data_IF_151728367335
#
_entry.id   IF_151728367335
#
_cell.length_a   1.000
_cell.length_b   1.000
_cell.length_c   1.000
_cell.angle_alpha   90.00
_cell.angle_beta   90.00
_cell.angle_gamma   90.00
#
_symmetry.space_group_name_H-M   'P 1'
#
loop_
_entity.id
_entity.type
_entity.pdbx_description
1 polymer ?
#
# COMPACT_ATOMS: atom_id res chain seq x y z
N UNK A 1 -11.58 17.01 -3.83
CA UNK A 1 -9.80 16.15 -4.51
C UNK A 1 -9.27 17.14 -5.14
N UNK A 2 -8.14 17.47 -5.03
CA UNK A 2 -6.90 17.80 -6.26
C UNK A 2 -6.85 16.91 -7.33
N UNK A 3 -7.19 17.51 -8.74
CA UNK A 3 -7.31 16.33 -9.61
C UNK A 3 -8.08 15.73 -10.04
N UNK A 4 -9.41 15.37 -9.48
CA UNK A 4 -10.44 14.85 -9.93
C UNK A 4 -10.91 13.23 -10.37
N UNK A 5 -10.09 12.54 -9.15
CA UNK A 5 -9.99 11.58 -9.51
C UNK A 5 -11.10 10.77 -8.41
N UNK A 6 -11.63 9.66 -8.91
CA UNK A 6 -12.80 9.20 -8.53
C UNK A 6 -12.28 7.51 -7.72
N UNK A 7 -11.42 6.53 -8.30
CA UNK A 7 -11.06 5.25 -8.66
C UNK A 7 -9.73 5.59 -7.65
N UNK A 8 -9.13 4.50 -6.84
CA UNK A 8 -7.83 4.74 -6.48
C UNK A 8 -7.53 3.26 -7.03
N UNK A 9 -6.87 3.08 -7.46
CA UNK A 9 -6.20 1.71 -8.37
C UNK A 9 -4.56 1.41 -7.78
N UNK A 10 -4.45 0.33 -7.30
CA UNK A 10 -3.55 0.10 -5.97
C UNK A 10 -2.91 -1.65 -6.82
N UNK A 11 -2.06 -1.92 -6.21
CA UNK A 11 -0.86 -3.70 -6.51
C UNK A 11 -0.50 -4.35 -5.11
N UNK A 12 -0.25 -4.72 -4.94
CA UNK A 12 -0.01 -5.61 -3.89
C UNK A 12 0.24 -7.43 -4.58
N UNK A 13 0.81 -7.43 -3.46
CA UNK A 13 0.87 -9.23 -3.25
C UNK A 13 -0.91 -9.55 -2.07
N UNK A 14 -1.24 -10.88 -2.14
CA UNK A 14 -2.61 -10.95 -1.60
C UNK A 14 -2.98 -10.87 -0.40
N UNK A 15 -1.96 -10.71 0.42
CA UNK A 15 -2.03 -10.28 1.83
C UNK A 15 -1.49 -8.93 2.30
N UNK A 16 -1.39 -7.88 1.18
CA UNK A 16 -0.68 -6.67 1.37
C UNK A 16 -1.27 -5.83 2.28
N UNK A 17 -1.14 -5.04 3.47
CA UNK A 17 -1.35 -4.03 4.14
C UNK A 17 -1.09 -2.92 3.37
N UNK A 18 -0.74 -2.73 2.62
CA UNK A 18 -0.88 -1.38 1.77
C UNK A 18 -2.04 -1.47 0.83
N UNK A 19 -2.14 -2.44 0.14
CA UNK A 19 -3.17 -2.24 -0.61
C UNK A 19 -4.92 -2.28 0.18
N UNK A 20 -4.52 -3.09 1.37
CA UNK A 20 -5.88 -3.18 2.39
C UNK A 20 -6.13 -1.74 2.91
N UNK A 21 -5.16 -1.28 3.25
CA UNK A 21 -5.36 0.82 3.67
C UNK A 21 -5.21 1.83 2.88
N UNK A 22 -5.43 0.91 1.55
CA UNK A 22 -6.06 2.03 -0.04
C UNK A 22 -7.56 1.62 0.19
N UNK A 23 -8.01 0.69 0.37
CA UNK A 23 -9.49 0.35 0.72
C UNK A 23 -9.93 0.78 1.23
N UNK A 24 -9.92 1.06 2.66
CA UNK A 24 -9.41 1.82 3.88
C UNK A 24 -9.93 3.38 3.62
N UNK A 25 -8.80 4.06 2.65
CA UNK A 25 -9.22 5.15 2.45
C UNK A 25 -9.97 5.69 1.39
N UNK A 26 -10.39 4.36 0.45
CA UNK A 26 -11.36 5.02 -0.50
C UNK A 26 -12.35 4.75 0.14
N UNK A 27 -12.93 4.00 0.66
CA UNK A 27 -14.08 3.64 1.05
C UNK A 27 -14.15 5.09 1.80
N UNK A 28 -13.72 5.42 3.10
CA UNK A 28 -13.44 6.51 3.84
C UNK A 28 -14.12 7.61 3.54
N UNK A 29 -13.35 7.98 1.83
CA UNK A 29 -13.30 9.05 1.14
C UNK A 29 -14.65 9.08 0.00
N UNK A 30 -15.65 7.64 0.06
CA UNK A 30 -16.48 7.69 -0.79
C UNK A 30 -15.87 7.42 -2.24
N UNK A 31 -14.41 7.06 -2.88
CA UNK A 31 -14.25 6.67 -3.70
C UNK A 31 -14.25 5.11 -4.49
N UNK A 32 -14.08 4.70 -5.62
CA UNK A 32 -14.24 3.19 -6.13
C UNK A 32 -12.77 3.32 -5.94
N UNK A 33 -12.37 1.63 -5.50
CA UNK A 33 -11.31 1.09 -5.68
C UNK A 33 -11.40 -0.16 -6.25
N UNK A 34 -10.02 -0.30 -6.96
CA UNK A 34 -9.70 -1.92 -7.51
C UNK A 34 -8.10 -1.92 -7.04
N UNK A 35 -8.11 -3.35 -6.18
CA UNK A 35 -7.17 -3.58 -6.02
C UNK A 35 -6.85 -5.10 -7.14
N UNK A 36 -5.42 -5.04 -7.62
CA UNK A 36 -4.52 -6.13 -7.98
C UNK A 36 -4.11 -6.69 -7.11
N UNK A 37 -4.19 -8.21 -6.93
CA UNK A 37 -3.73 -8.76 -5.51
C UNK A 37 -2.54 -10.14 -6.13
N UNK A 38 -1.31 -9.93 -6.64
CA UNK A 38 -0.37 -10.72 -7.45
C UNK A 38 0.05 -11.92 -6.45
N UNK A 39 0.30 -13.04 -6.62
CA UNK A 39 0.97 -14.22 -6.11
C UNK A 39 2.34 -13.81 -5.71
N UNK A 40 2.42 -13.23 -4.55
CA UNK A 40 4.03 -12.94 -4.33
C UNK A 40 4.77 -13.73 -3.77
N UNK A 41 4.20 -13.89 -2.82
CA UNK A 41 4.83 -15.52 -1.74
C UNK A 41 4.18 -16.72 -2.06
N UNK A 42 5.52 -17.28 -2.54
CA UNK A 42 4.38 -19.06 -2.76
C UNK A 42 4.15 -20.22 -1.28
N UNK A 43 2.85 -19.24 -1.28
CA UNK A 43 2.37 -20.19 -0.37
C UNK A 43 1.18 -20.50 -0.71
N UNK A 44 0.29 -21.85 -0.60
CA UNK A 44 -0.55 -22.28 -0.54
C UNK A 44 -1.25 -22.85 0.39
N UNK A 45 -2.29 -21.77 1.21
CA UNK A 45 -3.26 -22.35 1.87
C UNK A 45 -4.76 -22.30 1.47
N UNK A 46 -5.45 -23.41 1.69
CA UNK A 46 -6.91 -23.29 0.86
C UNK A 46 -7.45 -21.86 1.08
N UNK A 47 -7.16 -21.31 2.33
CA UNK A 47 -7.67 -19.87 2.09
C UNK A 47 -7.36 -18.59 2.53
N UNK A 48 -5.57 -18.43 1.77
CA UNK A 48 -5.22 -17.49 1.79
C UNK A 48 -5.83 -16.30 0.71
N UNK A 49 -6.32 -16.90 -0.05
CA UNK A 49 -6.72 -15.67 -1.13
C UNK A 49 -8.16 -15.21 -0.70
N UNK A 50 -8.97 -15.35 0.60
CA UNK A 50 -10.29 -15.30 0.61
C UNK A 50 -10.18 -14.82 2.87
N UNK A 51 -9.12 -14.93 3.34
CA UNK A 51 -9.55 -14.37 4.70
C UNK A 51 -8.02 -13.33 4.83
N UNK A 52 -8.36 -12.35 5.89
CA UNK A 52 -7.42 -11.38 6.05
C UNK A 52 -7.50 -10.25 5.85
N UNK A 53 -6.20 -9.69 5.34
CA UNK A 53 -6.35 -8.43 4.19
C UNK A 53 -7.22 -8.54 3.28
N UNK A 54 -7.29 -9.40 2.47
CA UNK A 54 -8.31 -9.78 1.31
C UNK A 54 -9.38 -9.32 1.48
N UNK A 55 -10.21 -9.98 2.48
CA UNK A 55 -11.67 -10.10 2.79
C UNK A 55 -11.34 -8.55 3.63
N UNK A 56 -10.92 -8.25 4.22
CA UNK A 56 -11.23 -6.75 4.91
C UNK A 56 -11.34 -5.37 3.30
N UNK A 57 -10.63 -6.05 2.33
CA UNK A 57 -10.82 -5.36 1.46
C UNK A 57 -12.03 -5.15 0.46
N UNK A 58 -12.34 -6.61 0.60
CA UNK A 58 -13.57 -6.62 -0.23
C UNK A 58 -15.23 -6.08 1.05
N UNK A 59 -14.68 -6.51 1.87
CA UNK A 59 -15.90 -6.07 3.05
C UNK A 59 -15.99 -4.64 2.96
N UNK A 60 -14.62 -3.76 2.76
CA UNK A 60 -14.86 -1.98 2.26
C UNK A 60 -14.62 -1.67 0.99
N UNK A 61 -15.35 -2.52 0.13
CA UNK A 61 -16.30 -2.58 -0.86
C UNK A 61 -15.34 -2.10 -2.27
N UNK A 62 -14.01 -2.89 -1.95
CA UNK A 62 -12.89 -3.01 -3.45
C UNK A 62 -13.40 -4.01 -4.10
N UNK A 63 -12.66 -3.54 -5.46
CA UNK A 63 -12.83 -4.33 -6.58
C UNK A 63 -11.74 -5.58 -6.47
N UNK A 64 -11.62 -6.52 -6.23
CA UNK A 64 -10.21 -7.49 -6.09
C UNK A 64 -10.19 -8.27 -6.81
N UNK A 65 -9.02 -7.78 -8.04
CA UNK A 65 -8.56 -8.77 -8.62
C UNK A 65 -7.66 -9.33 -8.63
N UNK A 66 -7.72 -10.95 -8.45
CA UNK A 66 -6.30 -11.88 -8.37
C UNK A 66 -5.81 -12.17 -9.88
N UNK A 67 -4.35 -12.51 -9.50
CA UNK A 67 -3.64 -12.44 -10.63
C UNK A 67 -2.73 -13.44 -10.02
N UNK A 68 -2.15 -14.37 -11.19
CA UNK A 68 -1.12 -15.31 -10.49
C UNK A 68 -0.10 -15.35 -10.61
N UNK A 69 0.31 -13.74 -11.24
CA UNK A 69 2.16 -13.57 -12.04
C UNK A 69 2.10 -13.47 -10.05
N UNK A 70 3.49 -13.85 -10.26
CA UNK A 70 4.74 -13.95 -9.50
C UNK A 70 5.20 -12.57 -8.80
N UNK A 71 6.07 -12.13 -7.96
CA UNK A 71 7.01 -10.97 -7.70
C UNK A 71 7.51 -10.58 -9.07
N UNK A 72 7.43 -9.36 -9.60
CA UNK A 72 8.34 -8.85 -10.24
C UNK A 72 8.35 -7.33 -9.72
N UNK A 73 10.20 -6.83 -10.27
CA UNK A 73 9.90 -5.38 -9.88
C UNK A 73 9.49 -4.55 -11.23
N UNK A 74 9.36 -5.13 -12.03
CA UNK A 74 9.05 -4.69 -13.67
C UNK A 74 7.63 -4.07 -14.14
N UNK A 75 7.18 -4.08 -15.20
CA UNK A 75 6.07 -3.96 -16.09
C UNK A 75 4.96 -4.58 -15.10
N UNK A 76 4.12 -4.11 -14.90
CA UNK A 76 2.53 -5.04 -14.09
C UNK A 76 1.62 -4.73 -14.71
N UNK A 77 1.33 -5.69 -15.92
CA UNK A 77 0.40 -5.46 -16.76
C UNK A 77 -0.73 -5.48 -16.28
N UNK A 78 -1.19 -6.34 -15.49
CA UNK A 78 -2.55 -7.00 -14.67
C UNK A 78 -2.81 -5.97 -14.06
N UNK A 79 -2.05 -4.57 -13.42
CA UNK A 79 -2.38 -2.92 -12.73
C UNK A 79 -2.64 -2.07 -13.93
N UNK A 80 -1.99 -1.93 -15.11
CA UNK A 80 -1.82 -1.09 -16.26
C UNK A 80 -3.59 -1.48 -16.63
N UNK A 81 -3.90 -2.79 -16.93
CA UNK A 81 -5.18 -3.11 -17.39
C UNK A 81 -6.19 -2.89 -16.40
N UNK A 82 -6.17 -3.04 -15.44
CA UNK A 82 -6.88 -2.71 -14.15
C UNK A 82 -7.15 -0.99 -14.20
N UNK A 83 -5.77 -0.20 -14.79
CA UNK A 83 -6.28 1.73 -15.04
C UNK A 83 -7.12 1.67 -15.98
N UNK A 84 -6.04 0.82 -17.25
CA UNK A 84 -7.41 1.13 -18.38
C UNK A 84 -8.89 0.80 -18.74
N UNK A 85 -9.46 -0.21 -17.37
CA UNK A 85 -10.35 -1.03 -17.74
C UNK A 85 -11.61 0.23 -16.74
N UNK A 86 -10.42 0.78 -15.69
CA UNK A 86 -11.69 2.13 -14.94
C UNK A 86 -11.28 3.39 -16.19
N UNK A 87 -10.51 3.67 -16.67
CA UNK A 87 -10.76 4.71 -17.94
C UNK A 87 -11.83 4.09 -19.12
N UNK A 88 -11.76 3.60 -19.37
CA UNK A 88 -13.07 2.85 -20.20
C UNK A 88 -14.29 3.17 -19.75
N UNK A 89 -14.50 2.72 -18.49
CA UNK A 89 -15.43 2.70 -17.67
C UNK A 89 -16.03 4.14 -17.51
N UNK A 90 -15.45 5.37 -18.15
CA UNK A 90 -15.44 7.22 -17.86
C UNK A 90 -14.92 7.03 -16.71
N UNK A 91 -14.27 6.52 -15.98
CA UNK A 91 -13.35 6.97 -14.48
C UNK A 91 -12.12 7.54 -14.92
N UNK A 92 -11.62 8.20 -13.84
CA UNK A 92 -10.63 8.56 -13.51
C UNK A 92 -9.71 8.06 -12.47
N UNK A 93 -9.03 6.96 -12.97
CA UNK A 93 -8.07 6.26 -11.62
C UNK A 93 -6.98 7.21 -11.32
N UNK A 94 -6.58 6.90 -10.23
CA UNK A 94 -5.61 7.49 -9.14
C UNK A 94 -4.35 6.54 -9.40
N UNK A 95 -3.38 5.92 -9.77
CA UNK A 95 -2.56 4.93 -10.01
C UNK A 95 -1.38 5.20 -8.80
N UNK A 96 -1.74 3.83 -7.82
CA UNK A 96 -0.85 3.79 -6.94
C UNK A 96 -0.36 2.32 -6.88
N UNK A 97 1.13 2.60 -7.19
CA UNK A 97 2.15 1.50 -7.64
C UNK A 97 2.38 0.20 -6.71
N UNK A 98 3.01 -0.41 -6.42
CA UNK A 98 3.78 -1.25 -5.62
C UNK A 98 4.76 -0.50 -4.93
N UNK A 99 4.85 -0.69 -3.38
CA UNK A 99 5.53 0.15 -2.75
C UNK A 99 5.62 1.95 -2.51
N UNK A 100 4.93 2.01 -3.58
CA UNK A 100 5.35 4.16 -3.82
C UNK A 100 6.59 5.02 -3.60
N UNK A 101 7.55 3.73 -3.97
CA UNK A 101 8.68 4.02 -3.24
C UNK A 101 8.89 5.49 -4.43
N UNK A 102 8.50 5.15 -5.58
CA UNK A 102 8.64 6.52 -6.52
C UNK A 102 8.37 8.23 -6.49
N UNK A 103 6.98 8.10 -4.99
CA UNK A 103 5.97 9.04 -5.50
C UNK A 103 6.22 9.61 -4.14
N UNK A 104 6.93 11.33 -4.15
CA UNK A 104 7.20 12.31 -3.59
C UNK A 104 6.57 11.94 -2.05
N UNK A 105 6.08 11.89 -1.90
CA UNK A 105 4.94 11.59 -0.49
C UNK A 105 4.86 9.96 0.08
N UNK A 106 5.20 9.60 -1.00
CA UNK A 106 5.53 7.83 -0.86
C UNK A 106 6.05 7.35 1.01
N UNK A 107 7.04 7.85 1.23
CA UNK A 107 7.78 8.17 2.03
C UNK A 107 7.37 8.84 3.69
N UNK A 108 6.11 9.64 3.69
CA UNK A 108 5.97 10.76 4.59
C UNK A 108 5.25 10.20 5.91
N UNK A 109 4.53 8.53 5.78
CA UNK A 109 3.89 7.86 6.78
C UNK A 109 5.19 7.84 7.62
N UNK A 110 6.58 7.30 7.26
CA UNK A 110 7.11 6.76 8.00
C UNK A 110 8.06 7.50 8.72
N UNK A 111 7.87 8.99 8.01
CA UNK A 111 8.80 10.27 8.66
C UNK A 111 7.47 10.44 9.80
N UNK A 112 6.51 10.47 10.02
CA UNK A 112 5.34 10.58 10.88
C UNK A 112 5.81 9.21 12.22
N UNK A 113 5.82 8.38 11.60
CA UNK A 113 5.90 7.71 12.49
C UNK A 113 7.27 7.58 13.41
N UNK A 114 8.15 7.98 12.56
CA UNK A 114 9.53 8.30 13.22
C UNK A 114 9.37 9.45 14.20
N UNK A 115 8.46 10.08 14.00
CA UNK A 115 8.57 11.42 14.89
C UNK A 115 7.44 11.08 16.41
N UNK A 116 6.20 9.90 16.14
CA UNK A 116 5.46 9.12 16.46
C UNK A 116 5.94 8.08 17.98
N UNK A 117 7.40 7.91 17.34
CA UNK A 117 8.14 7.00 18.07
C UNK A 117 9.20 7.82 19.01
N UNK A 118 9.32 8.71 19.17
CA UNK A 118 10.21 9.63 19.73
C UNK A 118 9.21 10.09 21.20
N UNK A 119 7.92 10.50 20.99
CA UNK A 119 7.33 11.13 22.35
C UNK A 119 7.29 9.78 23.11
N UNK A 120 6.63 8.85 22.91
CA UNK A 120 6.55 7.70 24.00
C UNK A 120 7.85 7.03 24.41
N UNK A 121 9.27 7.30 23.88
CA UNK A 121 10.02 6.86 24.28
C UNK A 121 10.87 7.74 25.65
N UNK A 122 11.04 8.95 25.46
CA UNK A 122 10.96 10.38 25.81
C UNK A 122 10.02 9.87 27.11
N UNK A 123 8.82 10.16 27.30
CA UNK A 123 7.87 9.95 28.62
C UNK A 123 8.37 8.00 29.28
N UNK A 124 8.33 7.41 28.47
CA UNK A 124 8.82 6.07 29.49
C UNK A 124 10.27 6.47 29.40
N UNK A 125 11.09 6.82 29.19
CA UNK A 125 12.68 6.96 29.93
C UNK A 125 13.28 6.06 29.20
N UNK A 126 13.15 5.66 28.01
CA UNK A 126 13.59 4.76 27.37
C UNK A 126 14.62 5.35 25.94
N UNK A 127 15.15 5.11 25.75
CA UNK A 127 16.54 5.15 24.55
C UNK A 127 16.08 4.35 22.90
N UNK A 128 15.94 4.55 21.89
CA UNK A 128 15.95 3.59 21.13
C UNK A 128 17.50 3.74 20.28
N UNK A 129 18.17 2.01 20.57
CA UNK A 129 19.19 1.89 19.99
C UNK A 129 19.55 1.86 18.64
N UNK A 130 18.37 0.74 18.24
CA UNK A 130 18.19 0.40 16.62
C UNK A 130 16.86 -0.33 16.45
N UNK A 131 16.93 0.28 15.39
CA UNK A 131 15.22 -0.45 14.82
C UNK A 131 15.96 -1.12 13.31
N UNK A 132 15.13 -2.68 13.60
CA UNK A 132 15.08 -3.43 12.81
C UNK A 132 13.56 -3.45 11.59
N UNK A 133 14.07 -3.52 10.48
CA UNK A 133 12.53 -3.40 9.14
C UNK A 133 12.96 -4.40 8.06
N UNK A 134 12.19 -4.62 7.30
CA UNK A 134 12.45 -5.91 6.14
C UNK A 134 11.83 -4.53 5.08
N UNK A 135 12.94 -4.40 4.36
CA UNK A 135 12.68 -3.27 3.29
C UNK A 135 12.69 -3.63 2.06
N UNK A 136 11.49 -4.25 1.22
CA UNK A 136 12.09 -5.07 -0.54
C UNK A 136 12.45 -2.96 -1.15
N UNK A 137 12.05 -2.39 -0.71
CA UNK A 137 12.09 -1.23 -1.68
C UNK A 137 12.68 -0.14 -0.64
N UNK A 138 13.76 0.97 -1.43
CA UNK A 138 14.47 1.71 -0.38
C UNK A 138 13.47 3.01 0.48
N UNK A 139 12.36 3.45 0.14
CA UNK A 139 11.50 4.29 0.61
C UNK A 139 11.01 4.31 1.92
N UNK A 140 10.89 3.21 2.45
CA UNK A 140 10.31 3.13 4.07
C UNK A 140 12.03 3.24 4.48
N UNK A 141 12.97 2.84 4.16
CA UNK A 141 13.67 2.37 5.20
C UNK A 141 14.84 3.94 5.14
N UNK A 142 14.81 4.77 3.66
CA UNK A 142 15.20 6.15 3.67
C UNK A 142 14.56 6.85 4.28
N UNK A 143 12.80 6.82 4.58
CA UNK A 143 12.01 7.90 4.98
C UNK A 143 11.88 7.51 7.20
N UNK A 144 12.31 6.67 7.34
CA UNK A 144 12.33 6.01 8.65
C UNK A 144 13.85 6.82 9.37
N UNK A 145 14.44 7.15 8.63
CA UNK A 145 16.45 7.07 8.58
C UNK A 145 16.38 8.58 8.80
N UNK A 146 15.82 9.25 7.60
CA UNK A 146 15.42 11.09 8.01
C UNK A 146 14.91 11.19 8.41
N UNK A 147 13.65 10.70 9.21
CA UNK A 147 12.71 11.06 10.27
C UNK A 147 13.67 10.63 11.23
N UNK A 148 13.64 9.37 11.80
CA UNK A 148 14.67 9.22 13.26
C UNK A 148 15.69 10.70 13.14
N UNK A 149 16.85 11.10 12.07
CA UNK A 149 18.16 11.94 11.99
C UNK A 149 17.22 13.39 12.39
N UNK A 150 16.08 14.18 11.66
CA UNK A 150 15.74 15.40 11.92
C UNK A 150 15.59 15.32 13.42
N UNK A 151 15.92 16.36 14.20
CA UNK A 151 16.18 16.85 15.12
C UNK A 151 15.09 18.01 15.45
#
# INVERSE_FOLDING_TARGET
>A
MAGGYDTLVAIGGVQSNQTRQVAAVAAHRGMKCVLVQENWVNYADAVYDRVGNIELSRIMGADVRLDAAGFDIGLRPSWEQALDDVRKAGGKPYPIPAGCSEHPSGGLGYVDFAAALRQPATELGFHLDSSAGGATRGSPSAALTGGLAAR
#
